data_IF_819689802142
#
_entry.id   IF_819689802142
#
_cell.length_a   1.000
_cell.length_b   1.000
_cell.length_c   1.000
_cell.angle_alpha   90.00
_cell.angle_beta   90.00
_cell.angle_gamma   90.00
#
_symmetry.space_group_name_H-M   'P 1'
#
loop_
_entity.id
_entity.type
_entity.pdbx_description
1 polymer ?
#
# COMPACT_ATOMS: atom_id res chain seq x y z
N UNK A 1 -8.53 -1.70 -11.02
CA UNK A 1 -7.10 -2.30 -11.68
C UNK A 1 -6.12 -2.89 -10.79
N UNK A 2 -6.27 -2.48 -9.33
CA UNK A 2 -4.84 -3.12 -8.30
C UNK A 2 -5.43 -4.34 -7.80
N UNK A 3 -6.53 -4.80 -7.83
CA UNK A 3 -6.82 -6.20 -7.62
C UNK A 3 -6.71 -6.95 -8.42
N UNK A 4 -6.90 -7.08 -10.11
CA UNK A 4 -6.43 -7.36 -11.49
C UNK A 4 -5.08 -7.61 -11.36
N UNK A 5 -4.18 -6.74 -11.06
CA UNK A 5 -2.93 -6.72 -10.78
C UNK A 5 -1.88 -7.50 -10.02
N UNK A 6 -2.40 -7.79 -8.71
CA UNK A 6 -2.80 -8.62 -7.71
C UNK A 6 -3.09 -10.21 -7.97
N UNK A 7 -3.85 -10.39 -8.69
CA UNK A 7 -4.46 -11.80 -9.21
C UNK A 7 -3.62 -11.97 -10.37
N UNK A 8 -3.26 -11.27 -11.36
CA UNK A 8 -2.77 -11.61 -12.91
C UNK A 8 -1.06 -12.05 -12.03
N UNK A 9 -0.63 -11.45 -10.96
CA UNK A 9 1.04 -11.48 -11.15
C UNK A 9 1.07 -12.56 -9.62
N UNK A 10 -0.21 -12.91 -8.59
CA UNK A 10 -0.32 -13.56 -7.75
C UNK A 10 0.62 -12.84 -6.56
N UNK A 11 0.07 -11.67 -6.14
CA UNK A 11 1.05 -10.28 -5.66
C UNK A 11 0.06 -10.80 -4.16
N UNK A 12 0.57 -11.94 -3.24
CA UNK A 12 0.38 -11.87 -1.52
C UNK A 12 1.19 -11.70 -1.11
N UNK A 13 1.28 -10.99 0.45
CA UNK A 13 2.09 -10.89 1.26
C UNK A 13 3.13 -12.13 1.31
N UNK A 14 3.06 -13.24 1.45
CA UNK A 14 3.83 -14.78 1.59
C UNK A 14 4.66 -15.07 0.19
N UNK A 15 4.25 -14.48 -0.83
CA UNK A 15 4.70 -14.76 -2.03
C UNK A 15 6.11 -13.68 -2.53
N UNK A 16 6.54 -12.93 -1.52
CA UNK A 16 7.35 -12.28 -2.41
C UNK A 16 8.63 -13.18 -1.39
N UNK A 17 9.32 -13.59 -1.93
CA UNK A 17 10.57 -14.30 -1.39
C UNK A 17 11.89 -13.65 -2.08
N UNK A 18 13.03 -14.11 -1.10
CA UNK A 18 14.47 -13.71 -1.51
C UNK A 18 15.20 -15.14 -2.28
N UNK A 19 15.83 -14.55 -2.87
CA UNK A 19 17.06 -15.84 -3.76
C UNK A 19 17.09 -17.31 -2.77
N UNK A 20 17.21 -16.90 -1.55
CA UNK A 20 17.80 -17.63 -0.60
C UNK A 20 16.57 -18.74 -0.39
N UNK A 21 15.53 -18.31 -0.33
CA UNK A 21 14.32 -19.14 0.34
C UNK A 21 13.74 -19.89 -1.11
N UNK A 22 14.68 -19.05 -2.87
CA UNK A 22 13.99 -20.37 -3.70
C UNK A 22 15.07 -21.10 -4.17
N UNK A 23 16.19 -20.75 -3.95
CA UNK A 23 18.22 -21.89 -3.50
C UNK A 23 17.13 -23.51 -2.97
N UNK A 24 16.65 -22.76 -1.62
CA UNK A 24 16.53 -23.96 -0.63
C UNK A 24 15.02 -25.04 -1.38
N UNK A 25 14.37 -24.53 -1.90
CA UNK A 25 13.27 -24.75 -2.55
C UNK A 25 12.77 -25.86 -2.82
N UNK A 26 12.20 -27.20 -2.90
CA UNK A 26 11.95 -28.15 -3.21
C UNK A 26 11.65 -28.19 -4.79
N UNK A 27 11.14 -26.91 -5.13
CA UNK A 27 10.48 -26.89 -6.20
C UNK A 27 11.02 -25.91 -7.33
N UNK A 28 12.34 -25.88 -6.69
CA UNK A 28 13.29 -24.66 -7.87
C UNK A 28 14.61 -25.96 -8.48
N UNK A 29 13.78 -26.67 -9.01
CA UNK A 29 14.29 -27.49 -10.45
C UNK A 29 14.61 -27.11 -11.81
N UNK A 30 15.31 -27.36 -12.45
CA UNK A 30 15.77 -27.34 -13.60
C UNK A 30 14.34 -27.73 -14.77
N UNK A 31 13.81 -26.84 -15.42
CA UNK A 31 12.77 -26.95 -15.92
C UNK A 31 11.05 -26.26 -15.15
N UNK A 32 11.49 -26.11 -13.44
CA UNK A 32 10.54 -25.90 -13.10
C UNK A 32 10.75 -24.16 -12.60
N UNK A 33 10.45 -23.12 -13.58
CA UNK A 33 9.86 -21.68 -12.98
C UNK A 33 8.84 -20.93 -11.93
N UNK A 34 9.17 -21.33 -10.85
CA UNK A 34 7.97 -20.77 -10.31
C UNK A 34 8.16 -19.03 -10.01
N UNK A 35 9.08 -19.28 -9.84
CA UNK A 35 10.13 -17.63 -9.50
C UNK A 35 9.36 -16.59 -10.84
N UNK A 36 8.64 -15.33 -10.29
CA UNK A 36 8.32 -14.73 -11.27
C UNK A 36 9.02 -12.88 -10.63
N UNK A 37 10.25 -12.83 -11.34
CA UNK A 37 10.98 -11.16 -10.98
C UNK A 37 10.02 -9.98 -11.66
N UNK A 38 10.22 -9.31 -10.48
CA UNK A 38 8.82 -7.97 -10.54
C UNK A 38 9.92 -6.86 -9.64
N UNK A 39 9.65 -5.77 -11.28
CA UNK A 39 10.78 -4.57 -11.10
C UNK A 39 9.92 -3.93 -9.81
N UNK A 40 10.30 -2.85 -8.72
CA UNK A 40 9.47 -2.07 -8.11
C UNK A 40 10.45 -0.59 -7.68
N UNK A 41 9.86 0.59 -7.86
CA UNK A 41 10.36 1.45 -7.10
C UNK A 41 10.06 1.83 -6.05
N UNK A 42 11.42 2.08 -5.23
CA UNK A 42 11.35 2.41 -3.84
C UNK A 42 11.52 4.05 -3.90
N UNK A 43 11.27 5.14 -3.33
CA UNK A 43 10.91 6.19 -2.98
C UNK A 43 11.17 6.76 -1.53
N UNK A 44 12.31 7.49 -0.73
CA UNK A 44 12.53 7.42 0.23
C UNK A 44 12.98 8.98 0.36
N UNK A 45 12.60 9.38 1.14
CA UNK A 45 12.59 10.77 1.89
C UNK A 45 14.33 10.74 2.96
N UNK A 46 14.98 11.67 2.56
CA UNK A 46 16.07 11.74 3.91
C UNK A 46 16.62 13.47 3.61
N UNK A 47 17.37 13.56 4.77
CA UNK A 47 17.43 14.83 4.53
C UNK A 47 18.70 15.15 4.15
N UNK A 48 19.12 16.57 3.61
CA UNK A 48 19.83 16.36 2.79
C UNK A 48 21.37 17.27 3.27
N UNK A 49 21.44 17.28 4.74
CA UNK A 49 22.48 17.14 5.75
C UNK A 49 23.40 16.03 5.43
N UNK A 50 24.38 16.56 5.57
CA UNK A 50 25.97 15.57 5.12
C UNK A 50 26.24 15.22 6.98
N UNK A 51 26.89 14.04 6.75
CA UNK A 51 27.77 13.69 8.03
C UNK A 51 27.87 14.41 9.28
N UNK A 52 28.55 15.10 8.46
CA UNK A 52 29.49 16.07 9.44
C UNK A 52 28.53 17.04 10.40
N UNK A 53 27.33 17.87 9.75
CA UNK A 53 26.59 18.56 10.16
C UNK A 53 25.28 17.65 10.85
N UNK A 54 25.08 16.55 10.50
CA UNK A 54 24.30 15.87 11.25
C UNK A 54 25.16 14.99 12.72
N UNK A 55 26.50 14.67 12.86
CA UNK A 55 27.45 15.26 13.93
C UNK A 55 27.28 16.11 15.03
N UNK A 56 27.69 17.32 14.03
CA UNK A 56 27.23 18.70 14.78
C UNK A 56 25.96 19.18 15.02
N UNK A 57 25.05 18.65 14.67
CA UNK A 57 23.49 18.75 15.70
C UNK A 57 23.90 17.68 16.43
N UNK A 58 24.10 16.45 16.39
CA UNK A 58 24.27 15.33 17.82
C UNK A 58 25.06 16.30 18.63
N UNK A 59 26.30 16.83 18.73
CA UNK A 59 27.38 17.71 19.82
C UNK A 59 26.02 18.49 20.58
N UNK A 60 25.67 19.37 19.20
CA UNK A 60 24.98 20.66 19.92
C UNK A 60 23.90 20.11 20.71
N UNK A 61 22.82 18.82 20.63
CA UNK A 61 22.00 18.02 21.56
C UNK A 61 22.83 17.73 22.51
N UNK A 62 23.94 16.80 22.71
CA UNK A 62 24.33 16.61 23.83
C UNK A 62 24.62 17.75 24.80
N UNK A 63 24.64 18.80 24.18
CA UNK A 63 25.50 20.20 25.41
C UNK A 63 24.44 20.88 25.65
N UNK A 64 22.82 20.32 25.30
CA UNK A 64 21.54 20.93 25.65
C UNK A 64 21.04 20.51 26.93
N UNK A 65 20.60 21.51 27.54
CA UNK A 65 19.61 20.81 29.12
C UNK A 65 18.31 20.78 28.50
N UNK A 66 17.23 19.69 28.93
CA UNK A 66 15.71 20.14 28.42
C UNK A 66 15.27 19.79 29.67
N UNK A 67 13.77 20.44 29.67
CA UNK A 67 13.04 20.52 30.79
C UNK A 67 12.68 19.45 31.49
N UNK A 68 12.22 19.70 33.12
CA UNK A 68 12.17 18.22 34.04
C UNK A 68 10.78 17.33 33.75
N UNK A 69 10.94 16.60 33.46
CA UNK A 69 9.52 15.35 33.24
C UNK A 69 8.44 16.03 34.54
N UNK A 70 7.31 15.86 34.65
CA UNK A 70 6.53 16.46 35.65
C UNK A 70 6.80 15.81 37.27
N UNK A 71 7.49 16.27 38.37
CA UNK A 71 7.16 15.37 39.45
C UNK A 71 8.53 15.49 39.60
N UNK A 72 9.80 16.17 38.56
CA UNK A 72 11.21 16.37 39.31
C UNK A 72 11.65 17.94 39.03
N UNK A 73 12.75 18.16 39.65
CA UNK A 73 13.02 19.59 39.67
C UNK A 73 14.44 19.61 38.98
N UNK A 74 15.07 19.10 38.17
CA UNK A 74 16.41 18.83 37.96
C UNK A 74 16.15 18.82 36.35
N UNK A 75 17.11 19.82 35.43
CA UNK A 75 16.61 19.51 34.11
C UNK A 75 17.27 18.18 33.56
N UNK A 76 16.64 17.89 32.34
CA UNK A 76 17.65 16.30 31.59
C UNK A 76 18.69 16.58 30.89
N UNK A 77 19.69 15.47 30.80
CA UNK A 77 20.47 15.84 30.05
C UNK A 77 19.66 15.12 28.49
N UNK A 78 20.38 15.10 27.25
CA UNK A 78 19.94 14.60 26.40
C UNK A 78 19.74 12.81 26.61
N UNK A 79 20.93 12.45 27.11
CA UNK A 79 20.86 11.31 27.23
C UNK A 79 20.02 10.53 28.13
N UNK A 80 19.66 11.09 29.09
CA UNK A 80 18.50 11.15 29.72
C UNK A 80 17.38 10.68 29.18
N UNK A 81 16.89 11.29 28.33
CA UNK A 81 15.45 11.20 27.58
C UNK A 81 15.73 9.78 26.44
N UNK A 82 14.32 9.61 26.70
CA UNK A 82 14.14 8.09 25.94
C UNK A 82 14.57 8.26 24.61
N UNK A 83 14.34 7.16 23.95
CA UNK A 83 15.26 6.87 22.35
C UNK A 83 14.34 7.92 21.79
N UNK A 84 12.86 7.52 21.61
CA UNK A 84 11.39 8.41 21.02
C UNK A 84 12.11 9.91 21.25
N UNK A 85 12.36 10.47 22.04
CA UNK A 85 12.01 11.74 22.35
C UNK A 85 13.30 12.25 21.85
N UNK A 86 14.79 11.81 22.15
CA UNK A 86 15.72 12.07 21.13
C UNK A 86 15.74 11.30 19.73
N UNK A 87 15.43 10.80 18.95
CA UNK A 87 14.61 10.61 18.17
C UNK A 87 13.71 12.31 16.99
N UNK A 88 12.91 12.42 18.15
CA UNK A 88 11.54 13.66 17.51
C UNK A 88 12.74 14.74 17.41
N UNK A 89 13.43 14.68 18.45
CA UNK A 89 14.32 16.33 18.48
C UNK A 89 15.43 16.08 17.56
N UNK A 90 16.02 15.48 17.26
CA UNK A 90 17.21 15.36 16.31
C UNK A 90 16.83 15.47 15.30
N UNK A 91 15.67 14.74 14.74
CA UNK A 91 14.32 15.07 13.57
C UNK A 91 14.57 16.30 13.24
N UNK A 92 13.82 17.13 14.10
CA UNK A 92 13.43 18.32 14.81
C UNK A 92 14.67 19.49 14.39
N UNK A 93 16.01 19.15 14.91
CA UNK A 93 17.04 20.05 14.54
C UNK A 93 17.36 19.85 13.00
N UNK A 94 17.31 18.51 12.51
CA UNK A 94 17.43 18.56 10.93
C UNK A 94 16.82 18.92 10.15
N UNK A 95 15.51 19.15 10.33
CA UNK A 95 14.63 19.62 9.54
C UNK A 95 15.14 21.39 9.23
N UNK A 96 15.17 22.13 10.70
CA UNK A 96 15.48 23.47 11.14
C UNK A 96 16.66 23.58 9.91
N UNK A 97 17.25 22.94 10.66
CA UNK A 97 18.84 22.94 9.41
C UNK A 97 18.67 23.06 8.20
N UNK A 98 18.40 21.67 7.61
CA UNK A 98 18.01 21.79 6.16
C UNK A 98 17.13 23.23 5.60
N UNK A 99 15.91 23.34 6.77
CA UNK A 99 15.22 24.51 5.41
C UNK A 99 16.23 25.87 5.56
N UNK A 100 17.14 26.23 6.44
CA UNK A 100 18.35 26.94 6.94
C UNK A 100 18.93 27.24 5.85
N UNK A 101 19.56 25.77 5.88
CA UNK A 101 20.89 25.65 5.04
C UNK A 101 20.61 25.49 3.48
N UNK A 102 19.54 24.16 3.11
CA UNK A 102 19.44 23.46 1.88
C UNK A 102 17.66 24.40 1.13
N UNK A 103 17.28 25.31 2.06
CA UNK A 103 16.00 25.91 1.61
C UNK A 103 14.84 24.76 1.24
N UNK A 104 14.92 23.61 1.86
CA UNK A 104 14.34 22.56 1.84
C UNK A 104 14.63 21.47 2.82
N UNK A 105 13.29 20.56 3.35
CA UNK A 105 13.37 19.74 4.92
C UNK A 105 14.00 18.10 3.90
N UNK A 106 13.51 17.88 3.14
CA UNK A 106 13.99 16.59 2.50
C UNK A 106 14.19 16.57 1.13
N UNK A 107 14.92 15.52 0.90
CA UNK A 107 15.19 15.47 -0.44
C UNK A 107 14.77 13.79 -1.10
N UNK A 108 14.55 13.77 -2.50
CA UNK A 108 13.41 12.37 -2.66
C UNK A 108 14.74 11.04 -3.18
N UNK A 109 15.15 10.34 -2.92
CA UNK A 109 15.66 9.22 -3.75
C UNK A 109 14.79 7.77 -4.26
N UNK A 110 14.90 8.07 -5.35
CA UNK A 110 14.03 6.70 -6.20
C UNK A 110 15.20 5.46 -6.72
N UNK A 111 14.80 4.68 -6.13
CA UNK A 111 15.97 3.68 -6.38
C UNK A 111 14.87 2.45 -6.84
N UNK A 112 15.13 1.98 -8.15
CA UNK A 112 14.41 0.89 -8.47
C UNK A 112 14.92 -0.66 -8.14
N UNK A 113 14.03 -1.58 -7.80
CA UNK A 113 14.80 -2.78 -7.13
C UNK A 113 14.24 -3.57 -7.58
N UNK A 114 14.42 -5.03 -7.56
CA UNK A 114 13.55 -6.42 -8.11
C UNK A 114 13.30 -7.32 -6.81
N UNK A 115 11.74 -7.47 -6.98
CA UNK A 115 11.52 -8.42 -5.83
C UNK A 115 11.17 -9.75 -6.63
N UNK A 116 11.35 -11.07 -5.79
CA UNK A 116 11.05 -12.62 -6.63
C UNK A 116 9.36 -12.89 -6.26
N UNK A 117 8.30 -13.48 -6.52
CA UNK A 117 7.19 -13.46 -6.93
C UNK A 117 7.23 -15.18 -6.60
N UNK A 118 7.22 -15.75 -5.76
CA UNK A 118 6.67 -17.22 -5.63
C UNK A 118 5.37 -17.49 -5.90
N UNK A 119 5.28 -17.93 -7.66
CA UNK A 119 3.71 -18.72 -8.19
C UNK A 119 3.45 -20.08 -7.38
N UNK A 120 3.84 -20.39 -6.48
CA UNK A 120 3.46 -22.23 -5.88
C UNK A 120 3.07 -21.55 -4.32
N UNK A 121 2.86 -20.03 -3.61
CA UNK A 121 2.65 -20.19 -2.01
C UNK A 121 1.28 -20.22 -1.96
N UNK A 122 0.76 -20.87 -0.95
CA UNK A 122 -0.67 -20.85 -0.39
C UNK A 122 -1.65 -19.76 -1.04
N UNK A 123 -2.55 -20.21 -2.09
CA UNK A 123 -3.50 -18.67 -2.96
C UNK A 123 -4.75 -18.24 -2.05
N UNK A 124 -4.67 -18.84 -0.92
CA UNK A 124 -5.63 -18.36 0.05
C UNK A 124 -6.02 -16.38 -0.05
N UNK A 125 -4.76 -15.81 0.56
CA UNK A 125 -5.04 -14.65 -0.32
C UNK A 125 -6.00 -13.82 -1.92
N UNK A 126 -4.92 -14.74 -2.50
CA UNK A 126 -4.78 -14.37 -4.34
C UNK A 126 -6.86 -15.16 -4.39
N UNK A 127 -7.20 -15.90 -3.51
CA UNK A 127 -8.49 -17.02 -3.67
C UNK A 127 -9.24 -15.59 -3.20
N UNK A 128 -9.00 -15.06 -2.01
CA UNK A 128 -10.04 -13.93 -1.15
C UNK A 128 -9.95 -12.97 -2.36
N UNK A 129 -9.44 -12.80 -2.59
CA UNK A 129 -9.31 -11.60 -3.57
C UNK A 129 -10.10 -11.60 -4.74
N UNK A 130 -9.92 -12.57 -5.25
CA UNK A 130 -10.55 -13.14 -6.57
C UNK A 130 -11.97 -13.66 -6.35
N UNK A 131 -12.11 -14.00 -4.90
CA UNK A 131 -14.18 -14.05 -4.60
C UNK A 131 -14.91 -13.08 -4.75
N UNK A 132 -13.85 -12.06 -3.71
CA UNK A 132 -14.30 -10.29 -3.71
C UNK A 132 -14.94 -9.58 -5.05
N UNK A 133 -13.73 -10.07 -6.10
CA UNK A 133 -13.90 -9.37 -7.52
C UNK A 133 -14.87 -10.14 -8.34
N UNK A 134 -15.01 -11.31 -8.12
CA UNK A 134 -15.80 -12.14 -8.82
C UNK A 134 -17.65 -11.93 -8.53
N UNK A 135 -18.12 -11.62 -6.93
CA UNK A 135 -18.89 -11.28 -6.93
C UNK A 135 -19.40 -10.05 -6.95
N UNK A 136 -18.07 -9.30 -7.24
CA UNK A 136 -18.85 -7.78 -7.35
C UNK A 136 -18.93 -7.77 -8.99
N UNK A 137 -18.13 -8.51 -10.11
CA UNK A 137 -18.95 -8.08 -11.18
C UNK A 137 -20.62 -9.22 -11.35
N UNK A 138 -20.71 -10.53 -10.81
CA UNK A 138 -22.02 -10.31 -11.08
C UNK A 138 -22.85 -9.52 -10.20
N UNK A 139 -22.64 -8.59 -8.87
CA UNK A 139 -24.13 -7.78 -8.51
C UNK A 139 -23.93 -6.71 -9.77
N UNK A 140 -23.10 -6.25 -10.43
CA UNK A 140 -22.82 -5.64 -11.22
C UNK A 140 -23.69 -6.23 -12.33
N UNK A 141 -23.37 -7.39 -12.96
CA UNK A 141 -24.55 -7.91 -14.11
C UNK A 141 -25.91 -7.75 -13.72
N UNK A 142 -26.24 -8.08 -12.12
CA UNK A 142 -27.49 -8.03 -11.94
C UNK A 142 -27.75 -6.41 -12.01
N UNK A 143 -27.07 -5.60 -11.57
CA UNK A 143 -27.78 -4.39 -11.24
C UNK A 143 -28.16 -3.64 -13.11
N UNK A 144 -27.38 -4.22 -14.33
CA UNK A 144 -27.12 -3.82 -15.06
C UNK A 144 -28.91 -4.22 -15.63
N UNK A 145 -28.81 -5.74 -15.06
CA UNK A 145 -30.00 -6.51 -15.47
C UNK A 145 -31.58 -5.73 -15.24
N UNK A 146 -31.38 -5.46 -13.51
CA UNK A 146 -32.64 -4.56 -13.06
C UNK A 146 -32.75 -3.25 -13.99
N UNK A 147 -31.91 -2.51 -14.24
CA UNK A 147 -32.10 -1.31 -14.83
C UNK A 147 -32.77 -1.65 -16.20
N UNK A 148 -32.28 -2.11 -16.69
CA UNK A 148 -33.15 -2.88 -17.99
C UNK A 148 -34.70 -3.12 -17.95
N UNK A 149 -34.68 -4.05 -16.83
CA UNK A 149 -36.37 -3.92 -16.26
C UNK A 149 -37.01 -2.65 -15.51
N UNK A 150 -36.00 -1.80 -15.36
CA UNK A 150 -36.78 -0.97 -14.47
C UNK A 150 -37.79 -0.04 -15.91
N UNK A 151 -37.14 0.21 -16.96
CA UNK A 151 -37.18 0.68 -18.44
C UNK A 151 -38.54 -0.14 -18.67
N UNK A 152 -38.44 -1.44 -19.02
CA UNK A 152 -39.36 -1.86 -19.28
C UNK A 152 -40.61 -1.75 -18.53
N UNK A 153 -40.83 -2.13 -17.41
CA UNK A 153 -41.74 -1.82 -16.12
C UNK A 153 -42.33 -0.42 -16.32
N UNK A 154 -41.37 0.43 -17.02
CA UNK A 154 -41.73 1.99 -17.01
C UNK A 154 -42.43 2.17 -18.16
N UNK A 155 -42.38 1.12 -19.32
CA UNK A 155 -42.98 1.39 -20.33
C UNK A 155 -44.03 0.66 -20.45
N UNK A 156 -44.57 -0.11 -19.58
CA UNK A 156 -45.69 -1.00 -19.66
C UNK A 156 -46.58 -0.12 -18.18
N UNK A 157 -46.33 0.75 -17.74
CA UNK A 157 -46.82 1.26 -16.42
C UNK A 157 -47.15 0.62 -15.81
N UNK A 158 -46.60 -0.98 -15.33
CA UNK A 158 -46.33 -1.69 -14.38
C UNK A 158 -45.58 -0.86 -13.45
N UNK A 159 -46.76 -0.43 -11.65
CA UNK A 159 -46.31 -0.07 -10.59
C UNK A 159 -45.65 -0.51 -9.83
N UNK A 160 -46.04 -1.88 -9.98
CA UNK A 160 -45.51 -2.89 -8.65
C UNK A 160 -44.18 -3.54 -9.42
N UNK A 161 -43.84 -3.55 -10.57
CA UNK A 161 -42.87 -3.84 -10.96
C UNK A 161 -41.87 -3.29 -11.16
N UNK A 162 -42.08 -1.71 -11.52
CA UNK A 162 -41.07 -0.72 -11.35
C UNK A 162 -40.86 -0.44 -9.91
N UNK A 163 -41.89 -0.82 -8.61
CA UNK A 163 -40.96 -0.35 -7.50
C UNK A 163 -40.47 -1.51 -7.11
N UNK A 164 -40.56 -2.82 -7.43
CA UNK A 164 -39.57 -4.19 -7.07
C UNK A 164 -38.08 -3.73 -7.76
N UNK A 165 -38.04 -3.41 -8.76
CA UNK A 165 -37.09 -2.82 -9.96
C UNK A 165 -35.95 -1.89 -9.18
N UNK A 166 -36.72 -0.99 -8.76
CA UNK A 166 -36.05 0.65 -7.83
C UNK A 166 -35.53 -0.33 -6.71
N UNK A 167 -36.21 -1.12 -6.00
CA UNK A 167 -35.49 -1.65 -4.93
C UNK A 167 -34.38 -2.61 -4.90
N UNK A 168 -34.57 -3.29 -5.82
CA UNK A 168 -33.16 -4.33 -6.57
C UNK A 168 -32.59 -3.27 -6.83
N UNK A 169 -32.30 -2.27 -7.68
CA UNK A 169 -31.15 -1.28 -7.88
C UNK A 169 -30.42 -0.90 -6.73
N UNK A 170 -31.44 -0.47 -5.98
CA UNK A 170 -30.52 0.02 -4.43
C UNK A 170 -29.75 -1.15 -4.25
N UNK A 171 -30.27 -2.25 -3.95
CA UNK A 171 -29.42 -3.13 -3.41
C UNK A 171 -28.51 -4.09 -3.97
N UNK A 172 -28.03 -4.22 -5.17
CA UNK A 172 -27.64 -4.33 -6.13
C UNK A 172 -26.55 -3.51 -6.02
N UNK A 173 -26.54 -2.25 -6.46
CA UNK A 173 -25.71 -1.07 -6.47
C UNK A 173 -24.73 -1.48 -5.04
N UNK A 174 -25.49 -1.13 -3.66
CA UNK A 174 -25.01 -0.97 -2.42
C UNK A 174 -23.73 -2.08 -2.02
N UNK A 175 -24.67 -3.11 -2.79
CA UNK A 175 -23.93 -4.74 -2.41
C UNK A 175 -22.25 -4.71 -3.80
N UNK A 176 -22.59 -3.90 -5.03
CA UNK A 176 -20.99 -4.02 -5.67
C UNK A 176 -20.24 -2.73 -5.18
N UNK A 177 -21.29 -1.79 -4.16
CA UNK A 177 -19.86 -0.82 -3.61
C UNK A 177 -19.27 -1.36 -2.67
N UNK A 178 -20.09 -2.02 -1.81
CA UNK A 178 -19.56 -2.98 -0.48
C UNK A 178 -17.79 -3.49 -1.28
N UNK A 179 -18.67 -4.55 -1.68
CA UNK A 179 -17.31 -5.19 -2.15
C UNK A 179 -16.53 -4.64 -3.08
N UNK A 180 -16.74 -3.67 -3.92
CA UNK A 180 -15.21 -2.29 -4.30
C UNK A 180 -14.57 -1.82 -3.43
N UNK A 181 -15.28 -1.94 -2.01
CA UNK A 181 -14.42 -0.92 -0.99
C UNK A 181 -13.59 -2.11 -0.09
N UNK A 182 -13.98 -3.58 0.12
CA UNK A 182 -13.55 -4.34 0.66
C UNK A 182 -11.68 -4.63 -0.24
N UNK A 183 -12.32 -4.91 -1.70
CA UNK A 183 -11.35 -4.77 -2.60
C UNK A 183 -9.77 -3.72 -2.83
N UNK A 184 -10.66 -2.59 -2.38
CA UNK A 184 -9.78 -1.77 -2.28
C UNK A 184 -8.55 -1.62 -0.67
N UNK A 185 -9.64 -2.03 0.02
CA UNK A 185 -9.26 -2.29 1.56
C UNK A 185 -7.92 -3.37 1.52
N UNK A 186 -8.29 -4.86 0.72
CA UNK A 186 -6.78 -5.36 0.60
C UNK A 186 -5.93 -5.45 0.15
N UNK A 187 -5.46 -4.29 -0.83
CA UNK A 187 -4.75 -3.54 -1.29
C UNK A 187 -4.05 -2.83 -0.22
N UNK A 188 -5.05 -1.43 -0.15
CA UNK A 188 -4.04 -0.84 1.17
C UNK A 188 -4.35 -0.95 2.32
N UNK A 189 -4.82 -1.85 2.74
CA UNK A 189 -3.99 -2.52 4.11
C UNK A 189 -2.46 -3.09 4.33
N UNK A 190 -1.63 -3.45 2.96
CA UNK A 190 -0.53 -4.38 2.83
C UNK A 190 0.63 -2.96 2.66
N UNK A 191 -0.15 -1.62 2.68
CA UNK A 191 0.73 -0.48 2.46
C UNK A 191 0.76 -0.05 3.75
N UNK A 192 0.11 -0.13 5.13
CA UNK A 192 -0.43 0.30 6.61
C UNK A 192 1.00 0.01 7.32
N UNK A 193 1.82 1.22 7.65
CA UNK A 193 2.99 0.93 8.47
C UNK A 193 2.08 -0.44 9.83
N UNK A 194 2.97 -1.64 10.58
CA UNK A 194 2.71 -2.08 11.70
C UNK A 194 1.31 -2.92 10.95
N UNK A 195 0.85 -2.97 9.55
CA UNK A 195 -0.06 -4.14 9.68
C UNK A 195 0.60 -5.79 9.45
N UNK A 196 -0.37 -6.51 10.05
CA UNK A 196 0.57 -8.46 10.23
C UNK A 196 0.83 -8.21 8.28
N UNK A 197 0.30 -7.94 7.28
CA UNK A 197 0.43 -8.56 6.21
C UNK A 197 1.73 -7.29 5.10
N UNK A 198 2.07 -5.82 6.38
CA UNK A 198 2.86 -5.36 5.47
C UNK A 198 3.75 -5.90 4.66
N UNK A 199 3.98 -5.17 3.43
CA UNK A 199 4.96 -5.52 2.17
C UNK A 199 5.07 -4.46 1.03
N UNK A 200 6.45 -3.82 1.54
CA UNK A 200 6.25 -2.67 0.27
C UNK A 200 6.65 -3.18 -0.69
N UNK A 201 7.07 -4.49 -0.93
CA UNK A 201 7.33 -4.80 -2.30
C UNK A 201 6.18 -4.64 -3.48
N UNK A 202 5.50 -5.31 -2.92
CA UNK A 202 3.59 -5.86 -3.44
C UNK A 202 3.39 -4.75 -4.07
N UNK A 203 3.06 -3.39 -2.65
CA UNK A 203 2.53 -1.72 -2.92
C UNK A 203 3.34 -1.54 -3.88
N UNK A 204 4.47 -1.68 -3.95
CA UNK A 204 5.50 -1.04 -4.86
C UNK A 204 5.16 -1.49 -6.37
N UNK A 205 5.23 -2.71 -6.22
CA UNK A 205 4.89 -3.70 -7.67
C UNK A 205 3.89 -3.23 -8.24
N UNK A 206 3.06 -3.12 -7.53
CA UNK A 206 1.23 -2.66 -8.06
C UNK A 206 1.18 -1.42 -8.35
N UNK A 207 1.58 -0.14 -7.67
CA UNK A 207 2.17 1.18 -8.23
C UNK A 207 3.17 1.16 -9.77
N UNK A 208 3.78 0.85 -9.78
CA UNK A 208 4.49 0.62 -10.93
C UNK A 208 4.16 -0.11 -12.28
N UNK A 209 3.51 -1.16 -12.01
CA UNK A 209 2.60 -2.01 -12.75
C UNK A 209 1.53 -0.99 -13.31
N UNK A 210 0.64 -0.56 -12.59
CA UNK A 210 0.06 0.25 -12.45
C UNK A 210 -0.14 1.73 -13.69
N UNK A 211 0.85 2.09 -12.90
CA UNK A 211 1.55 3.42 -13.58
C UNK A 211 2.32 2.98 -15.63
N UNK A 212 2.68 2.01 -15.58
CA UNK A 212 3.20 1.08 -16.77
C UNK A 212 1.61 1.36 -17.75
N UNK A 213 0.63 0.43 -17.11
CA UNK A 213 -0.72 0.54 -17.64
C UNK A 213 -1.53 1.65 -18.46
N UNK A 214 -1.54 2.67 -17.28
CA UNK A 214 -1.92 3.41 -17.69
C UNK A 214 -0.77 4.64 -18.60
N UNK A 215 0.16 4.53 -18.45
CA UNK A 215 1.07 4.87 -19.92
C UNK A 215 0.78 4.43 -21.20
N UNK A 216 0.82 2.77 -21.19
CA UNK A 216 0.33 2.38 -22.86
C UNK A 216 -1.35 2.75 -22.74
N UNK A 217 -1.88 2.85 -21.71
CA UNK A 217 -3.39 3.45 -22.06
C UNK A 217 -3.06 4.80 -22.94
N UNK A 218 -2.32 5.28 -22.58
CA UNK A 218 -2.08 7.33 -23.27
C UNK A 218 -1.71 6.95 -24.90
N UNK A 219 -0.51 6.05 -24.75
CA UNK A 219 -0.06 5.65 -26.19
C UNK A 219 -0.83 5.43 -26.99
N UNK A 220 -1.91 4.44 -26.71
CA UNK A 220 -3.28 4.06 -28.07
C UNK A 220 -3.95 5.19 -28.03
#
# INVERSE_FOLDING_TARGET
>A
MYPNIMLSNRLQPDSVVDEAMCASCDFNRPGMQCDKRMKWAWRGEYFPAKRDEINMIRHALDMETFPARDGQSRPRAYADLSAAEQSALLQKRLADYSRKVYKRVHDTKTVVREAIICQRENPFYINTVRDFRDRRYEYKGLLKRWKKNLEKASEMHALADTLEAKKMIVLYDSLQLAHKCILNSFYGYVMRKGARWYSMEMAGITCLTGGTLIQMGKEL
#
